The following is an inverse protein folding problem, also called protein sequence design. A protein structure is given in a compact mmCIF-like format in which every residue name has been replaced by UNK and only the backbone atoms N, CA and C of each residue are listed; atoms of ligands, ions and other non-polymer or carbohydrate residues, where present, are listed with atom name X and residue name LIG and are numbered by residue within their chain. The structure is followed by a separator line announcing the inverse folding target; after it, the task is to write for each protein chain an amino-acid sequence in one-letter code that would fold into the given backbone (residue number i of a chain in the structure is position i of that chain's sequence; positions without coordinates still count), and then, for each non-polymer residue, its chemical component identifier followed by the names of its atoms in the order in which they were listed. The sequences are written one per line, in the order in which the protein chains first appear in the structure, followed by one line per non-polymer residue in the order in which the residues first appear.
data_IF_747474238717
#
_entry.id   IF_747474238717
#
_cell.length_a   1.000
_cell.length_b   1.000
_cell.length_c   1.000
_cell.angle_alpha   90.00
_cell.angle_beta   90.00
_cell.angle_gamma   90.00
#
_symmetry.space_group_name_H-M   'P 1'
#
loop_
_entity.id
_entity.type
_entity.pdbx_description
1 polymer ?
#
# COMPACT_ATOMS: atom_id res chain seq x y z
N UNK A 1 26.11 8.74 2.41
CA UNK A 1 26.64 9.05 3.97
C UNK A 1 26.48 7.57 4.97
N UNK A 2 26.03 6.66 4.40
CA UNK A 2 26.12 5.00 4.68
C UNK A 2 25.36 5.23 6.15
N UNK A 3 24.52 5.80 6.22
CA UNK A 3 23.10 5.95 7.27
C UNK A 3 21.99 4.74 6.84
N UNK A 4 21.19 4.06 7.52
CA UNK A 4 20.12 3.65 7.69
C UNK A 4 18.69 4.57 7.59
N UNK A 5 17.80 4.58 6.38
CA UNK A 5 16.70 5.00 6.29
C UNK A 5 15.57 4.35 6.48
N UNK A 6 14.67 5.05 7.54
CA UNK A 6 13.11 4.80 6.99
C UNK A 6 12.06 5.72 6.17
N UNK A 7 11.32 4.85 5.31
CA UNK A 7 10.50 5.12 4.11
C UNK A 7 9.17 5.01 4.44
N UNK A 8 8.29 6.12 5.41
CA UNK A 8 6.85 5.93 4.74
C UNK A 8 5.80 6.44 3.88
N UNK A 9 6.74 7.71 3.41
CA UNK A 9 5.73 7.94 1.65
C UNK A 9 6.33 7.13 1.08
N UNK A 10 5.52 6.13 0.64
CA UNK A 10 6.44 5.20 -0.28
C UNK A 10 5.85 5.40 -2.09
N UNK A 11 4.82 5.88 -2.00
CA UNK A 11 4.19 6.51 -3.21
C UNK A 11 4.92 6.82 -4.23
N UNK A 12 6.44 7.89 -3.97
CA UNK A 12 7.29 8.24 -4.68
C UNK A 12 7.93 7.34 -5.46
N UNK A 13 8.55 6.10 -5.04
CA UNK A 13 9.25 4.78 -5.17
C UNK A 13 8.77 4.36 -6.60
N UNK A 14 7.55 4.50 -6.65
CA UNK A 14 6.85 3.42 -7.93
C UNK A 14 6.09 5.09 -8.78
N UNK A 15 6.64 6.37 -8.40
CA UNK A 15 5.90 7.05 -9.42
C UNK A 15 6.93 7.63 -10.17
N UNK A 16 8.34 7.58 -9.79
CA UNK A 16 9.78 8.20 -10.55
C UNK A 16 10.03 6.41 -10.83
N UNK A 17 10.32 6.28 -12.45
CA UNK A 17 10.71 5.19 -12.77
C UNK A 17 12.58 5.47 -12.48
N UNK A 18 13.08 3.73 -12.21
CA UNK A 18 14.20 4.23 -11.84
C UNK A 18 14.99 4.44 -9.79
N UNK A 19 13.98 5.34 -9.66
CA UNK A 19 13.95 5.63 -8.53
C UNK A 19 14.46 4.68 -6.94
N UNK A 20 13.61 3.41 -6.90
CA UNK A 20 13.60 3.08 -6.26
C UNK A 20 14.92 2.31 -6.86
N UNK A 21 15.03 1.39 -7.47
CA UNK A 21 16.60 0.94 -7.97
C UNK A 21 17.93 1.55 -7.74
N UNK A 22 17.47 2.92 -8.06
CA UNK A 22 19.32 3.30 -7.46
C UNK A 22 19.19 3.93 -5.85
N UNK A 23 18.06 3.69 -5.28
CA UNK A 23 17.95 3.75 -4.52
C UNK A 23 18.35 2.61 -3.21
N UNK A 24 18.20 1.25 -4.49
CA UNK A 24 18.91 -0.38 -3.84
C UNK A 24 20.08 -0.04 -4.14
N UNK A 25 20.52 0.65 -5.39
CA UNK A 25 22.09 0.02 -5.31
C UNK A 25 22.73 1.11 -4.54
N UNK A 26 22.21 2.32 -4.30
CA UNK A 26 23.34 3.41 -3.10
C UNK A 26 23.32 2.61 -1.85
N UNK A 27 22.39 1.95 -1.35
CA UNK A 27 22.14 1.11 -0.37
C UNK A 27 22.96 -0.15 -0.38
N UNK A 28 23.22 -0.74 -1.52
CA UNK A 28 24.25 -1.34 -1.46
C UNK A 28 26.06 -1.42 -1.46
N UNK A 29 25.85 -0.45 -2.20
CA UNK A 29 27.07 0.77 -2.38
C UNK A 29 28.00 1.06 -1.00
N UNK A 30 27.11 1.59 -0.08
CA UNK A 30 26.97 2.11 1.09
C UNK A 30 26.74 1.50 2.16
N UNK A 31 26.51 -0.43 1.97
CA UNK A 31 26.43 -1.23 3.33
C UNK A 31 25.78 -0.83 4.14
N UNK A 32 24.25 0.37 3.37
CA UNK A 32 23.32 0.55 4.45
C UNK A 32 22.12 -0.02 3.70
N UNK A 33 20.83 -0.06 5.13
CA UNK A 33 19.35 -0.93 4.93
C UNK A 33 18.48 0.53 4.67
N UNK A 34 17.86 -0.05 3.93
CA UNK A 34 16.29 1.34 3.68
C UNK A 34 15.22 0.51 4.09
N UNK A 35 14.30 0.77 5.08
CA UNK A 35 13.44 0.02 5.79
C UNK A 35 12.04 0.54 5.04
N UNK A 36 11.07 -0.43 4.38
CA UNK A 36 9.55 0.23 3.83
C UNK A 36 8.57 -0.71 4.98
N UNK A 37 7.91 0.36 6.05
CA UNK A 37 6.98 -0.35 6.63
C UNK A 37 6.24 -0.68 6.23
N UNK A 38 5.07 -1.72 6.34
CA UNK A 38 3.68 -2.29 5.89
C UNK A 38 2.79 -1.18 5.97
N UNK A 39 2.74 -0.51 6.59
CA UNK A 39 1.98 0.78 6.66
C UNK A 39 0.55 0.44 7.17
N UNK A 40 -0.80 0.88 6.41
CA UNK A 40 -2.26 -0.02 6.46
C UNK A 40 -2.70 -0.64 6.63
N UNK A 41 -1.41 -1.64 6.00
CA UNK A 41 -1.82 -3.41 5.69
C UNK A 41 -1.03 -3.92 6.28
N UNK A 42 -1.29 -5.44 6.29
CA UNK A 42 -0.83 -6.66 6.73
C UNK A 42 -0.58 -7.75 5.52
N UNK A 43 0.35 -8.94 5.99
CA UNK A 43 0.09 -10.30 4.55
C UNK A 43 2.22 -9.76 3.63
N UNK A 44 2.48 -8.50 4.38
CA UNK A 44 3.54 -8.21 3.27
C UNK A 44 4.87 -9.62 3.51
N UNK A 45 4.84 -9.94 4.48
CA UNK A 45 5.58 -10.93 4.91
C UNK A 45 5.18 -12.42 4.17
N UNK A 46 4.27 -12.45 3.96
CA UNK A 46 3.62 -13.77 3.25
C UNK A 46 3.91 -13.56 1.87
N UNK A 47 3.40 -12.55 1.28
CA UNK A 47 3.98 -12.30 -0.32
C UNK A 47 5.21 -11.99 -0.45
N UNK A 48 6.39 -11.53 0.71
CA UNK A 48 7.33 -11.44 0.16
C UNK A 48 8.00 -12.72 -0.12
N UNK A 49 7.37 -13.68 0.75
CA UNK A 49 7.65 -15.16 0.80
C UNK A 49 7.27 -15.97 -0.71
N UNK A 50 6.01 -15.58 -0.44
CA UNK A 50 5.10 -16.71 -2.09
C UNK A 50 5.73 -16.02 -3.53
N UNK A 51 7.05 -14.35 -3.36
CA UNK A 51 7.41 -13.93 -4.72
C UNK A 51 8.24 -15.08 -5.21
N UNK A 52 8.68 -15.32 -3.68
CA UNK A 52 10.50 -16.83 -4.11
C UNK A 52 9.77 -17.68 -4.95
N UNK A 53 8.52 -17.96 -4.73
CA UNK A 53 8.36 -18.94 -5.12
C UNK A 53 7.63 -19.00 -6.86
N UNK A 54 7.27 -17.74 -7.00
CA UNK A 54 6.41 -17.20 -8.00
C UNK A 54 5.14 -16.71 -7.45
N UNK A 55 5.13 -15.63 -8.02
CA UNK A 55 3.54 -14.85 -7.94
C UNK A 55 2.73 -14.95 -9.81
N UNK A 56 1.63 -15.14 -9.45
CA UNK A 56 0.62 -15.03 -10.70
C UNK A 56 -0.01 -13.57 -10.60
N UNK A 57 -0.41 -12.90 -9.57
CA UNK A 57 -1.41 -12.19 -9.79
C UNK A 57 -1.53 -11.42 -8.22
N UNK A 58 -1.43 -10.09 -8.06
CA UNK A 58 -1.57 -9.57 -6.94
C UNK A 58 -2.42 -8.48 -6.91
N UNK A 59 -4.11 -8.41 -6.09
CA UNK A 59 -4.88 -7.37 -6.21
C UNK A 59 -5.10 -6.27 -4.83
N UNK A 60 -4.78 -5.00 -5.22
CA UNK A 60 -5.25 -4.79 -4.00
C UNK A 60 -6.87 -3.82 -4.07
N UNK A 61 -7.62 -4.06 -3.28
CA UNK A 61 -8.82 -3.50 -3.34
C UNK A 61 -9.06 -2.08 -1.88
N UNK A 62 -9.14 -1.01 -2.36
CA UNK A 62 -9.37 -0.17 -1.24
C UNK A 62 -10.22 0.37 -0.96
N UNK A 63 -11.02 0.22 -0.08
CA UNK A 63 -12.75 0.85 0.30
C UNK A 63 -12.63 2.01 1.11
N UNK A 64 -13.32 3.07 1.08
CA UNK A 64 -13.60 4.04 1.70
C UNK A 64 -15.27 4.74 1.53
N UNK A 65 -15.81 5.35 2.71
CA UNK A 65 -17.33 5.82 2.61
C UNK A 65 -16.73 6.96 1.36
N UNK A 66 -18.03 7.31 0.68
CA UNK A 66 -17.67 8.36 -0.42
C UNK A 66 -17.22 9.98 -0.11
N UNK A 67 -17.47 9.77 1.58
CA UNK A 67 -17.20 10.86 1.79
C UNK A 67 -15.66 11.26 1.50
N UNK A 68 -14.83 9.98 1.95
CA UNK A 68 -13.24 9.97 1.99
C UNK A 68 -12.55 10.39 0.42
N UNK A 69 -13.35 10.49 -0.68
CA UNK A 69 -12.96 11.18 -1.83
C UNK A 69 -13.21 12.29 -1.86
N UNK A 70 -13.77 13.03 -1.12
CA UNK A 70 -14.18 14.40 -1.28
C UNK A 70 -12.30 15.01 -1.91
N UNK A 71 -13.06 15.85 -2.76
CA UNK A 71 -11.79 16.93 -3.21
C UNK A 71 -10.85 16.20 -4.13
N UNK A 72 -10.44 15.06 -4.70
CA UNK A 72 -10.02 13.71 -5.31
C UNK A 72 -10.22 14.40 -6.66
N UNK A 73 -9.42 14.97 -7.59
CA UNK A 73 -9.26 15.16 -8.79
C UNK A 73 -9.94 14.17 -10.04
N UNK A 74 -9.32 13.19 -9.56
CA UNK A 74 -9.72 12.08 -10.70
C UNK A 74 -11.80 11.91 -10.58
N UNK A 75 -12.26 11.64 -9.33
CA UNK A 75 -13.93 12.01 -9.21
C UNK A 75 -13.78 12.88 -9.94
N UNK A 76 -13.78 14.53 -9.48
CA UNK A 76 -14.01 15.35 -10.34
C UNK A 76 -14.26 15.77 -11.98
N UNK A 77 -12.95 15.06 -12.27
CA UNK A 77 -12.98 15.13 -13.87
C UNK A 77 -13.85 14.14 -14.29
N UNK A 78 -14.14 13.02 -13.76
CA UNK A 78 -15.12 11.69 -14.50
C UNK A 78 -16.73 11.99 -14.17
N UNK A 79 -16.85 13.85 -13.54
CA UNK A 79 -18.44 13.94 -12.95
C UNK A 79 -18.99 12.93 -12.10
N UNK A 80 -18.18 12.40 -11.46
CA UNK A 80 -19.17 11.07 -10.54
C UNK A 80 -19.54 12.14 -9.43
N UNK A 81 -20.58 12.26 -8.51
CA UNK A 81 -21.33 12.77 -7.80
C UNK A 81 -21.65 11.84 -6.12
N UNK A 82 -20.26 12.08 -5.62
CA UNK A 82 -20.44 11.15 -4.22
C UNK A 82 -20.92 11.33 -3.46
N UNK A 83 -22.39 12.09 -3.66
CA UNK A 83 -24.02 11.92 -2.72
C UNK A 83 -25.00 10.85 -3.24
N UNK A 84 -24.77 11.19 -4.64
CA UNK A 84 -25.44 9.87 -4.94
C UNK A 84 -25.14 8.73 -4.59
N UNK A 85 -24.10 7.79 -4.44
CA UNK A 85 -23.66 6.63 -4.12
C UNK A 85 -24.37 5.55 -2.76
N UNK A 86 -25.61 5.35 -3.17
CA UNK A 86 -26.33 4.57 -1.81
C UNK A 86 -26.00 3.21 -2.47
N UNK A 87 -25.22 2.32 -2.86
CA UNK A 87 -24.47 1.02 -2.63
C UNK A 87 -23.11 1.23 -2.86
N UNK A 88 -22.55 -0.05 -3.28
CA UNK A 88 -20.81 -0.25 -3.48
C UNK A 88 -20.58 0.59 -4.99
N UNK A 89 -19.85 1.87 -5.54
CA UNK A 89 -19.42 1.76 -6.30
C UNK A 89 -18.31 1.56 -6.63
N UNK A 90 -17.62 1.13 -7.70
CA UNK A 90 -15.82 1.32 -8.44
C UNK A 90 -15.72 2.02 -9.12
N UNK A 91 -15.03 3.02 -8.70
CA UNK A 91 -14.18 4.14 -9.01
C UNK A 91 -12.95 4.15 -10.16
N UNK A 92 -12.24 2.78 -9.80
CA UNK A 92 -11.43 2.76 -10.68
C UNK A 92 -10.67 1.39 -10.58
N UNK A 93 -10.50 0.75 -11.59
CA UNK A 93 -9.61 -0.54 -11.62
C UNK A 93 -8.24 0.02 -12.48
N UNK A 94 -7.32 -0.54 -12.29
CA UNK A 94 -6.05 -0.48 -12.87
C UNK A 94 -4.63 -0.86 -12.56
N UNK A 95 -3.54 -0.47 -12.97
CA UNK A 95 -2.38 -0.97 -12.09
C UNK A 95 -1.99 -0.46 -11.21
N UNK A 96 -1.26 -0.05 -9.91
CA UNK A 96 -0.92 0.57 -8.88
C UNK A 96 -0.27 1.79 -9.84
N UNK A 97 0.68 1.42 -10.55
CA UNK A 97 1.22 2.56 -10.94
C UNK A 97 0.16 3.77 -11.15
N UNK A 98 -0.73 3.63 -11.85
CA UNK A 98 -1.88 4.28 -12.39
C UNK A 98 -2.94 5.00 -11.14
N UNK A 99 -2.91 3.88 -10.69
CA UNK A 99 -3.82 4.26 -9.55
C UNK A 99 -3.27 5.27 -8.47
N UNK A 100 -1.69 5.44 -8.53
CA UNK A 100 -1.16 6.55 -7.56
C UNK A 100 -1.14 7.85 -7.85
N UNK A 101 -1.19 8.21 -9.20
CA UNK A 101 -1.31 9.33 -10.04
C UNK A 101 -2.91 9.94 -9.72
N UNK A 102 -3.80 8.53 -9.67
CA UNK A 102 -5.20 9.31 -9.66
C UNK A 102 -5.68 9.48 -8.16
N UNK A 103 -5.45 8.57 -7.21
CA UNK A 103 -5.28 8.53 -5.93
C UNK A 103 -4.46 8.57 -4.59
N UNK A 104 -3.90 9.70 -4.54
CA UNK A 104 -2.37 10.11 -4.24
C UNK A 104 -2.75 9.86 -2.53
N UNK A 105 -3.82 9.77 -1.99
CA UNK A 105 -3.68 9.50 -0.68
C UNK A 105 -4.02 7.79 -0.30
N UNK A 106 -4.32 7.22 -1.15
CA UNK A 106 -3.47 5.38 -1.30
C UNK A 106 -2.61 5.16 -1.69
N UNK A 107 -2.03 5.83 -2.15
CA UNK A 107 -0.09 5.38 -2.85
C UNK A 107 0.53 4.91 -2.21
N UNK A 108 0.92 4.89 -0.72
CA UNK A 108 1.61 4.19 0.29
C UNK A 108 1.19 2.79 0.10
N UNK A 109 0.10 2.56 -0.04
CA UNK A 109 -0.51 0.95 0.25
C UNK A 109 -0.24 0.01 -0.55
N UNK A 110 -0.47 0.75 -1.66
CA UNK A 110 -0.39 0.35 -3.52
C UNK A 110 0.99 0.48 -3.45
N UNK A 111 2.20 1.23 -3.32
CA UNK A 111 3.56 0.77 -3.26
C UNK A 111 3.84 0.16 -2.77
N UNK A 112 3.50 0.11 -1.55
CA UNK A 112 4.25 -1.14 -0.44
C UNK A 112 4.21 -2.27 -0.61
N UNK A 113 3.14 -2.84 -1.53
CA UNK A 113 2.18 -3.76 -2.14
C UNK A 113 2.89 -4.20 -3.03
N UNK A 114 3.44 -3.28 -4.28
CA UNK A 114 3.88 -3.72 -5.29
C UNK A 114 5.34 -3.89 -5.30
N UNK A 115 6.16 -3.08 -4.02
CA UNK A 115 7.29 -3.25 -3.68
C UNK A 115 7.74 -4.39 -3.97
N UNK A 116 6.86 -4.90 -2.71
CA UNK A 116 6.72 -6.61 -1.84
C UNK A 116 6.54 -7.34 -2.33
N UNK A 117 5.27 -7.42 -3.99
CA UNK A 117 5.36 -8.39 -4.57
C UNK A 117 5.67 -8.15 -5.99
N UNK A 118 4.97 -8.01 -7.09
CA UNK A 118 5.12 -8.50 -8.57
C UNK A 118 5.62 -6.65 -9.30
N UNK A 119 5.72 -5.51 -8.54
CA UNK A 119 6.14 -4.32 -9.09
C UNK A 119 4.50 -4.14 -9.35
N UNK A 120 5.15 -2.61 -10.03
CA UNK A 120 3.70 -1.08 -9.83
C UNK A 120 3.20 -1.58 -11.12
N UNK A 121 3.67 -2.38 -12.25
CA UNK A 121 2.96 -2.77 -13.51
C UNK A 121 1.90 -3.57 -13.33
N UNK A 122 2.09 -4.32 -12.73
CA UNK A 122 1.26 -5.91 -12.64
C UNK A 122 0.19 -5.97 -11.14
N UNK A 123 0.49 -5.27 -10.55
CA UNK A 123 -0.22 -5.12 -9.18
C UNK A 123 -1.53 -4.42 -9.83
N UNK A 124 -2.56 -4.94 -9.61
CA UNK A 124 -3.65 -4.03 -10.03
C UNK A 124 -4.33 -3.70 -8.41
N UNK A 125 -4.91 -2.26 -8.48
CA UNK A 125 -5.43 -1.48 -7.52
C UNK A 125 -6.69 -1.74 -7.81
N UNK A 126 -8.04 -1.84 -7.02
CA UNK A 126 -9.37 -1.51 -7.00
C UNK A 126 -9.83 -0.44 -6.41
N UNK A 127 -10.70 0.75 -6.50
CA UNK A 127 -10.25 1.73 -5.45
C UNK A 127 -12.14 1.40 -5.50
N UNK A 128 -12.71 1.90 -4.45
CA UNK A 128 -14.26 1.80 -3.85
C UNK A 128 -14.95 2.60 -3.19
N UNK A 129 -15.88 3.56 -3.72
CA UNK A 129 -16.77 4.01 -2.77
C UNK A 129 -17.46 3.10 -2.26
N UNK A 130 -18.04 2.75 -0.72
CA UNK A 130 -18.81 2.21 0.06
C UNK A 130 -19.58 2.88 1.13
N UNK A 131 -21.05 3.15 0.82
CA UNK A 131 -21.63 4.03 1.74
C UNK A 131 -21.90 3.41 3.15
N UNK A 132 -21.53 1.65 3.15
CA UNK A 132 -21.75 0.91 4.37
C UNK A 132 -20.09 1.25 4.51
N UNK A 133 -19.26 1.23 4.24
CA UNK A 133 -17.64 1.44 5.35
C UNK A 133 -17.69 2.67 5.98
N UNK A 134 -17.70 2.17 7.44
CA UNK A 134 -17.21 3.53 8.27
C UNK A 134 -15.71 3.89 8.50
N UNK A 135 -14.59 2.82 7.99
CA UNK A 135 -13.48 2.98 8.28
C UNK A 135 -12.89 2.75 6.50
N UNK A 136 -10.83 3.43 6.72
CA UNK A 136 -10.62 2.61 5.18
C UNK A 136 -10.59 0.89 5.42
N UNK A 137 -11.09 0.37 4.51
CA UNK A 137 -10.37 -1.10 4.44
C UNK A 137 -9.58 -1.21 3.19
N UNK A 138 -8.71 -2.45 3.24
CA UNK A 138 -7.71 -2.62 2.34
C UNK A 138 -7.77 -4.57 2.28
N UNK A 139 -7.83 -4.53 1.07
CA UNK A 139 -8.08 -6.33 0.73
C UNK A 139 -7.09 -6.70 -0.19
N UNK A 140 -6.28 -7.34 -0.05
CA UNK A 140 -5.29 -8.21 -0.58
C UNK A 140 -5.67 -9.24 -0.86
N UNK A 141 -5.42 -9.64 -2.50
CA UNK A 141 -5.52 -10.96 -2.85
C UNK A 141 -4.32 -11.53 -3.70
N UNK A 142 -3.46 -12.78 -3.44
CA UNK A 142 -2.53 -12.64 -4.00
C UNK A 142 -2.47 -14.38 -4.37
N UNK A 143 -2.50 -14.98 -5.82
CA UNK A 143 -2.36 -16.20 -5.82
C UNK A 143 -0.97 -16.21 -6.75
N UNK A 144 -0.30 -17.65 -6.41
CA UNK A 144 0.85 -18.22 -7.01
C UNK A 144 1.26 -19.47 -6.75
N UNK A 145 2.68 -20.14 -6.84
CA UNK A 145 2.58 -21.71 -6.75
C UNK A 145 2.80 -21.68 -5.43
N UNK A 146 2.78 -20.80 -3.89
CA UNK A 146 2.53 -21.05 -2.42
C UNK A 146 1.00 -21.25 -2.24
N UNK A 147 -0.32 -21.29 -3.45
CA UNK A 147 -1.70 -21.08 -2.95
C UNK A 147 -2.14 -20.02 -3.79
N UNK A 148 -2.91 -19.51 -2.22
CA UNK A 148 -3.85 -18.45 -1.90
C UNK A 148 -3.39 -17.85 -1.16
N UNK A 149 -3.53 -16.45 -0.84
CA UNK A 149 -3.44 -15.25 0.10
C UNK A 149 -4.18 -14.48 0.40
N UNK A 150 -5.24 -14.36 0.91
CA UNK A 150 -6.05 -13.25 0.94
C UNK A 150 -5.87 -12.47 2.56
N UNK A 151 -5.37 -11.19 2.79
CA UNK A 151 -5.70 -10.61 3.94
C UNK A 151 -6.77 -8.86 4.12
N UNK A 152 -7.33 -8.89 4.75
CA UNK A 152 -8.62 -7.88 4.65
C UNK A 152 -7.78 -7.24 6.28
N UNK A 153 -7.59 -5.74 6.42
CA UNK A 153 -7.35 -4.58 7.12
C UNK A 153 -8.17 -3.72 7.29
N UNK A 154 -9.38 -3.50 8.21
CA UNK A 154 -10.13 -2.56 8.77
C UNK A 154 -9.47 -1.55 9.55
N UNK A 155 -9.44 0.00 9.35
CA UNK A 155 -8.15 0.83 10.01
C UNK A 155 -8.67 1.42 10.93
N UNK A 156 -8.67 1.80 11.77
CA UNK A 156 -8.83 2.73 12.62
C UNK A 156 -8.45 4.33 12.26
N UNK A 157 -9.32 5.16 12.23
CA UNK A 157 -8.16 6.52 11.58
C UNK A 157 -7.13 6.74 12.92
N UNK A 158 -5.98 7.35 12.79
CA UNK A 158 -5.40 7.79 13.38
C UNK A 158 -5.75 9.38 14.66
N UNK A 159 -5.51 9.00 15.79
CA UNK A 159 -5.98 10.83 16.35
C UNK A 159 -5.55 11.34 16.41
N UNK A 160 -4.27 11.32 16.14
CA UNK A 160 -3.28 12.40 15.47
C UNK A 160 -3.53 13.38 14.41
N UNK A 161 -3.87 12.37 13.40
CA UNK A 161 -4.01 12.52 11.81
C UNK A 161 -5.42 11.45 11.28
N UNK A 162 -6.36 12.19 11.06
CA UNK A 162 -7.89 11.25 10.77
C UNK A 162 -7.60 10.77 9.45
N UNK A 163 -6.93 11.39 8.42
CA UNK A 163 -6.47 10.86 7.05
C UNK A 163 -5.41 9.59 7.12
N UNK A 164 -4.60 9.41 8.44
CA UNK A 164 -3.89 8.57 8.20
C UNK A 164 -4.23 7.40 9.41
N UNK A 165 -3.98 5.95 8.72
CA UNK A 165 -4.40 5.00 9.33
C UNK A 165 -3.66 4.95 10.67
N UNK A 166 -4.31 4.50 11.92
CA UNK A 166 -3.37 4.28 13.02
C UNK A 166 -2.23 3.04 12.87
N UNK A 167 -2.70 2.14 11.90
CA UNK A 167 -1.70 0.82 12.23
C UNK A 167 -0.72 1.33 11.60
N UNK A 168 -0.57 2.20 10.55
CA UNK A 168 0.37 2.86 9.90
C UNK A 168 1.80 3.41 10.22
N UNK A 169 0.96 3.96 11.85
CA UNK A 169 1.99 4.74 12.64
C UNK A 169 2.94 3.45 13.54
N UNK A 170 1.75 2.83 13.72
CA UNK A 170 2.24 0.99 14.40
C UNK A 170 3.19 0.56 13.67
N UNK A 171 2.72 0.21 12.69
CA UNK A 171 4.04 -0.70 11.92
C UNK A 171 5.56 0.25 11.84
N UNK A 172 5.44 1.61 11.92
CA UNK A 172 7.13 2.20 12.25
C UNK A 172 7.66 1.51 13.34
N UNK A 173 6.50 2.23 13.74
CA UNK A 173 7.25 1.55 15.73
C UNK A 173 7.53 0.22 15.76
N UNK A 174 6.82 -0.51 15.06
CA UNK A 174 6.94 -2.02 15.06
C UNK A 174 8.58 -2.12 14.43
N UNK A 175 8.95 -1.75 13.08
CA UNK A 175 9.82 -1.86 12.05
C UNK A 175 11.36 -1.48 13.01
N UNK A 176 10.95 0.09 13.67
CA UNK A 176 12.12 0.18 14.43
C UNK A 176 12.50 -0.62 15.40
N UNK A 177 11.34 -1.37 16.25
CA UNK A 177 11.23 -2.08 17.71
C UNK A 177 12.32 -3.55 16.78
N UNK A 178 11.87 -3.83 15.66
CA UNK A 178 12.67 -4.91 14.91
C UNK A 178 13.92 -4.96 14.64
N UNK A 179 14.76 -3.60 14.45
CA UNK A 179 15.96 -3.07 13.99
C UNK A 179 16.58 -3.82 14.93
N UNK A 180 16.23 -3.42 16.35
CA UNK A 180 16.90 -3.43 17.77
C UNK A 180 17.22 -4.48 18.47
N UNK A 181 15.79 -5.41 18.59
CA UNK A 181 15.14 -6.62 18.86
C UNK A 181 15.88 -7.75 18.48
N UNK A 182 16.37 -8.84 19.45
CA UNK A 182 17.25 -9.91 19.01
C UNK A 182 16.66 -11.12 18.33
N UNK A 183 15.59 -10.93 18.39
CA UNK A 183 14.53 -12.02 18.21
C UNK A 183 13.36 -11.30 16.78
N UNK A 184 13.57 -12.04 15.71
CA UNK A 184 12.60 -11.16 14.70
C UNK A 184 11.52 -12.50 14.38
N UNK A 185 10.30 -12.04 13.80
CA UNK A 185 9.41 -12.97 13.60
C UNK A 185 9.09 -12.01 12.39
N UNK A 186 8.62 -12.82 11.36
CA UNK A 186 8.60 -12.65 10.06
C UNK A 186 9.73 -12.55 9.25
N UNK A 187 9.56 -12.31 8.48
CA UNK A 187 10.51 -12.10 7.19
C UNK A 187 11.55 -10.60 6.77
#
# INVERSE_FOLDING_TARGET
AGKEVMIMSVGALICDEGLFEEIVDIAKEKGCRVYIPSGAIAGIDGLKSGAIGGIQSVELTTRKPPRGFEGNAYVKERGIDLSEIESEKTLFVGPAKEAVRYFPENVNVAASLSIAGIGAAATKVKVVADPSATENIHEIHAIGEFGKLTVRVENVPSRANPKTSHLAALSAIATLKGIVYPVRVGT
#
